data_IF_832717694932
#
_entry.id   IF_832717694932
#
_cell.length_a   1.000
_cell.length_b   1.000
_cell.length_c   1.000
_cell.angle_alpha   90.00
_cell.angle_beta   90.00
_cell.angle_gamma   90.00
#
_symmetry.space_group_name_H-M   'P 1'
#
loop_
_entity.id
_entity.type
_entity.pdbx_description
1 polymer ?
#
# COMPACT_ATOMS: atom_id res chain seq x y z
N UNK A 1 28.91 -17.60 -67.46
CA UNK A 1 30.41 -17.82 -67.84
C UNK A 1 31.12 -17.43 -66.58
N UNK A 2 31.65 -18.56 -66.11
CA UNK A 2 32.51 -18.86 -64.45
C UNK A 2 33.34 -17.64 -64.91
N UNK A 3 34.48 -16.99 -63.57
CA UNK A 3 34.81 -17.49 -62.50
C UNK A 3 34.92 -16.68 -61.16
N UNK A 4 34.58 -17.72 -59.91
CA UNK A 4 35.25 -17.76 -58.45
C UNK A 4 36.80 -17.26 -58.48
N UNK A 5 37.20 -17.13 -57.36
CA UNK A 5 38.57 -17.14 -56.75
C UNK A 5 37.96 -16.15 -55.09
N UNK A 6 37.85 -16.69 -54.13
CA UNK A 6 38.20 -17.34 -53.01
C UNK A 6 38.93 -16.09 -52.14
N UNK A 7 38.46 -16.25 -50.73
CA UNK A 7 39.28 -16.70 -49.38
C UNK A 7 40.17 -15.69 -49.06
N UNK A 8 40.75 -14.95 -48.28
CA UNK A 8 40.44 -14.85 -46.66
C UNK A 8 41.61 -14.63 -46.09
N UNK A 9 41.32 -13.55 -44.86
CA UNK A 9 42.39 -13.78 -43.52
C UNK A 9 43.52 -12.61 -43.63
N UNK A 10 43.52 -11.27 -43.40
CA UNK A 10 44.18 -11.21 -41.88
C UNK A 10 43.95 -9.21 -41.36
N UNK A 11 43.67 -9.75 -40.76
CA UNK A 11 44.15 -8.69 -39.57
C UNK A 11 44.77 -7.43 -39.69
N UNK A 12 43.92 -6.30 -40.00
CA UNK A 12 44.67 -4.42 -39.70
C UNK A 12 44.16 -4.30 -38.31
N UNK A 13 44.72 -4.47 -37.29
CA UNK A 13 45.55 -3.89 -35.84
C UNK A 13 44.75 -2.33 -35.72
N UNK A 14 43.09 -2.40 -35.10
CA UNK A 14 42.84 -1.22 -34.53
C UNK A 14 43.60 -1.09 -33.17
N UNK A 15 44.67 -0.06 -33.96
CA UNK A 15 45.14 0.54 -32.78
C UNK A 15 43.95 1.19 -31.81
N UNK A 16 43.48 0.70 -30.57
CA UNK A 16 42.93 1.69 -29.58
C UNK A 16 44.07 1.50 -28.24
N UNK A 17 44.83 2.40 -28.07
CA UNK A 17 45.13 2.71 -26.62
C UNK A 17 45.21 4.42 -26.24
N UNK A 18 44.22 4.25 -25.32
CA UNK A 18 44.25 5.70 -24.43
C UNK A 18 43.41 6.96 -24.74
N UNK A 19 42.35 6.64 -24.43
CA UNK A 19 41.28 7.69 -23.32
C UNK A 19 40.27 6.69 -22.70
N UNK A 20 40.36 6.29 -21.10
CA UNK A 20 40.19 7.74 -20.53
C UNK A 20 39.03 7.35 -19.92
N UNK A 21 39.05 6.60 -18.61
CA UNK A 21 37.87 6.63 -18.12
C UNK A 21 37.13 7.65 -17.43
N UNK A 22 36.08 7.87 -18.25
CA UNK A 22 35.24 9.60 -18.04
C UNK A 22 33.56 8.96 -18.17
N UNK A 23 33.86 7.91 -18.62
CA UNK A 23 32.33 7.42 -18.97
C UNK A 23 30.93 6.28 -18.49
N UNK A 24 31.50 6.62 -17.22
CA UNK A 24 31.06 5.60 -15.73
C UNK A 24 30.12 6.44 -15.50
N UNK A 25 30.01 7.26 -14.92
CA UNK A 25 29.29 8.60 -14.07
C UNK A 25 27.77 8.88 -14.74
N UNK A 26 27.93 9.15 -16.23
CA UNK A 26 26.02 9.46 -16.96
C UNK A 26 25.44 8.27 -16.71
N UNK A 27 25.99 6.86 -16.58
CA UNK A 27 24.76 6.34 -17.04
C UNK A 27 24.03 6.00 -15.39
N UNK A 28 24.66 5.90 -14.79
CA UNK A 28 24.52 5.60 -13.05
C UNK A 28 23.57 6.72 -12.36
N UNK A 29 23.85 8.12 -13.10
CA UNK A 29 22.55 9.17 -12.78
C UNK A 29 21.68 8.90 -13.73
N UNK A 30 21.83 8.31 -14.72
CA UNK A 30 20.57 8.62 -15.62
C UNK A 30 19.58 7.21 -15.07
N UNK A 31 20.11 6.24 -14.57
CA UNK A 31 19.77 5.11 -13.91
C UNK A 31 18.67 5.61 -12.42
N UNK A 32 19.60 6.51 -11.51
CA UNK A 32 19.01 6.82 -10.42
C UNK A 32 17.84 7.63 -10.79
N UNK A 33 18.25 8.95 -11.51
CA UNK A 33 16.82 9.56 -12.31
C UNK A 33 15.81 8.65 -12.51
N UNK A 34 15.76 7.20 -13.30
CA UNK A 34 14.80 6.60 -13.42
C UNK A 34 13.73 6.09 -12.41
N UNK A 35 14.77 5.79 -11.29
CA UNK A 35 13.98 5.23 -10.31
C UNK A 35 13.53 6.17 -9.34
N UNK A 36 13.94 7.55 -9.36
CA UNK A 36 13.37 8.77 -8.93
C UNK A 36 11.66 8.45 -8.98
N UNK A 37 11.84 8.91 -10.68
CA UNK A 37 10.59 8.66 -11.59
C UNK A 37 9.74 7.16 -11.11
N UNK A 38 10.40 6.00 -10.69
CA UNK A 38 9.48 4.70 -10.47
C UNK A 38 9.28 5.12 -9.47
N UNK A 39 9.65 5.40 -8.31
CA UNK A 39 9.23 6.30 -6.77
C UNK A 39 7.95 6.50 -7.41
N UNK A 40 8.42 8.07 -7.53
CA UNK A 40 6.77 8.91 -7.81
C UNK A 40 6.02 8.87 -8.11
N UNK A 41 5.99 7.64 -9.31
CA UNK A 41 4.87 6.94 -10.13
C UNK A 41 4.40 5.93 -9.00
N UNK A 42 4.95 4.96 -8.31
CA UNK A 42 4.36 4.33 -7.32
C UNK A 42 3.79 4.84 -5.81
N UNK A 43 4.53 5.82 -5.75
CA UNK A 43 4.06 6.73 -4.58
C UNK A 43 2.52 7.93 -4.95
N UNK A 44 2.21 7.94 -6.17
CA UNK A 44 0.80 8.66 -6.68
C UNK A 44 -0.19 7.16 -6.95
N UNK A 45 0.33 6.32 -7.08
CA UNK A 45 -0.71 4.96 -6.76
C UNK A 45 -1.15 4.54 -5.70
N UNK A 46 -0.19 4.47 -4.71
CA UNK A 46 -0.12 4.09 -3.27
C UNK A 46 -1.65 4.90 -2.26
N UNK A 47 -1.03 6.22 -2.71
CA UNK A 47 -1.91 7.48 -2.50
C UNK A 47 -3.49 7.41 -3.01
N UNK A 48 -3.42 7.04 -4.20
CA UNK A 48 -4.73 6.35 -4.77
C UNK A 48 -5.37 5.59 -4.07
N UNK A 49 -4.86 4.42 -3.59
CA UNK A 49 -5.08 3.18 -2.93
C UNK A 49 -5.35 3.51 -1.43
N UNK A 50 -4.93 4.50 -0.94
CA UNK A 50 -5.08 5.12 0.23
C UNK A 50 -6.54 5.66 0.72
N UNK A 51 -6.57 6.38 -0.12
CA UNK A 51 -7.67 7.58 -0.26
C UNK A 51 -8.87 6.97 -0.73
N UNK A 52 -8.79 5.00 -1.47
CA UNK A 52 -9.56 4.63 -1.55
C UNK A 52 -10.55 4.03 -0.90
N UNK A 53 -8.85 3.47 0.30
CA UNK A 53 -9.31 2.31 1.44
C UNK A 53 -10.38 3.26 2.38
N UNK A 54 -9.49 4.65 2.50
CA UNK A 54 -10.06 5.51 3.58
C UNK A 54 -11.85 5.95 3.25
N UNK A 55 -11.97 6.51 2.03
CA UNK A 55 -13.35 6.44 1.70
C UNK A 55 -14.23 5.04 1.70
N UNK A 56 -14.00 3.82 1.72
CA UNK A 56 -14.74 2.84 1.94
C UNK A 56 -14.87 2.83 3.48
N UNK A 57 -13.93 2.67 4.40
CA UNK A 57 -13.79 2.48 5.76
C UNK A 57 -14.54 3.84 6.43
N UNK A 58 -14.62 5.07 6.35
CA UNK A 58 -15.63 6.28 6.54
C UNK A 58 -16.93 5.96 5.87
N UNK A 59 -17.49 5.19 5.04
CA UNK A 59 -18.51 4.38 4.49
C UNK A 59 -19.17 4.03 5.56
N UNK A 60 -18.59 2.50 5.88
CA UNK A 60 -18.46 1.60 6.76
C UNK A 60 -18.79 2.40 8.17
N UNK A 61 -18.20 3.21 8.66
CA UNK A 61 -18.07 3.89 9.58
C UNK A 61 -19.35 4.20 10.07
N UNK A 62 -19.48 5.42 8.82
CA UNK A 62 -20.97 6.24 9.19
C UNK A 62 -22.37 4.70 8.85
N UNK A 63 -22.46 3.90 8.06
CA UNK A 63 -23.53 2.96 8.21
C UNK A 63 -23.29 2.46 9.35
N UNK A 64 -22.11 2.10 10.44
CA UNK A 64 -21.81 1.52 11.67
C UNK A 64 -22.77 2.32 12.69
N UNK A 65 -22.84 4.03 12.57
CA UNK A 65 -23.24 4.87 13.67
C UNK A 65 -25.03 4.53 13.14
N UNK A 66 -25.42 4.74 12.09
CA UNK A 66 -26.64 4.30 11.55
C UNK A 66 -27.55 3.41 12.33
N UNK A 67 -26.66 2.05 12.03
CA UNK A 67 -26.99 1.51 12.42
C UNK A 67 -27.38 0.84 14.54
N UNK A 68 -25.83 1.39 14.94
CA UNK A 68 -25.96 1.91 16.32
C UNK A 68 -27.75 2.48 16.68
N UNK A 69 -27.57 3.84 16.18
CA UNK A 69 -28.91 4.48 16.32
C UNK A 69 -29.96 3.72 16.18
N UNK A 70 -30.25 3.02 15.38
CA UNK A 70 -31.18 2.11 14.85
C UNK A 70 -31.70 1.28 16.26
N UNK A 71 -30.66 0.09 16.62
CA UNK A 71 -30.34 -0.42 17.66
C UNK A 71 -30.91 0.23 19.46
N UNK A 72 -30.33 1.33 19.21
CA UNK A 72 -30.88 2.58 20.54
C UNK A 72 -32.17 2.67 20.50
N UNK A 73 -32.64 3.18 19.55
CA UNK A 73 -34.02 3.48 19.13
C UNK A 73 -35.33 2.14 19.31
N UNK A 74 -34.65 0.79 18.73
CA UNK A 74 -35.69 -0.07 18.96
C UNK A 74 -35.56 -0.82 20.61
N UNK A 75 -34.58 -0.30 20.73
CA UNK A 75 -34.22 -0.53 22.68
C UNK A 75 -35.35 0.40 23.52
N UNK A 76 -35.11 1.36 23.18
CA UNK A 76 -36.19 1.94 23.84
C UNK A 76 -37.47 2.03 23.68
N UNK A 77 -37.70 1.71 21.97
CA UNK A 77 -39.62 1.56 21.71
C UNK A 77 -39.97 0.37 22.67
N UNK A 78 -38.69 -0.76 22.57
CA UNK A 78 -39.71 -2.10 23.34
C UNK A 78 -38.98 -2.24 24.64
N UNK A 79 -38.47 -1.59 25.31
CA UNK A 79 -37.73 -1.70 26.81
C UNK A 79 -37.18 -2.98 26.78
N UNK A 80 -35.54 -2.93 25.73
CA UNK A 80 -34.97 -4.07 25.87
C UNK A 80 -33.81 -3.73 27.00
N UNK A 81 -33.90 -4.21 27.68
CA UNK A 81 -32.47 -4.29 28.80
C UNK A 81 -31.20 -4.84 28.75
N UNK A 82 -31.43 -6.25 28.06
CA UNK A 82 -30.35 -7.40 27.98
C UNK A 82 -30.13 -7.84 26.87
N UNK A 83 -28.81 -8.11 26.53
CA UNK A 83 -28.47 -8.97 25.44
C UNK A 83 -29.34 -10.23 24.59
N UNK A 84 -29.80 -11.27 25.63
CA UNK A 84 -30.90 -12.10 25.60
C UNK A 84 -32.05 -11.26 24.81
N UNK A 85 -32.33 -10.52 25.38
CA UNK A 85 -33.78 -10.04 24.74
C UNK A 85 -33.40 -9.29 23.71
N UNK A 86 -32.53 -8.38 23.22
CA UNK A 86 -31.91 -7.89 21.91
C UNK A 86 -32.05 -8.95 20.87
N UNK A 87 -31.20 -10.37 21.70
CA UNK A 87 -31.38 -11.34 19.66
C UNK A 87 -32.77 -11.60 19.72
N UNK A 88 -33.65 -11.77 20.88
CA UNK A 88 -35.45 -12.04 20.30
C UNK A 88 -35.90 -11.22 19.40
N UNK A 89 -35.43 -9.65 19.31
CA UNK A 89 -35.74 -8.74 18.32
C UNK A 89 -34.82 -8.74 17.26
N UNK A 90 -35.68 -9.37 15.91
CA UNK A 90 -34.92 -9.83 14.44
C UNK A 90 -34.09 -8.38 13.89
N UNK A 91 -34.55 -7.21 14.74
CA UNK A 91 -33.99 -5.72 13.82
C UNK A 91 -32.93 -6.24 14.55
N UNK A 92 -32.88 -5.76 15.74
CA UNK A 92 -31.34 -5.97 16.89
C UNK A 92 -30.48 -6.76 16.33
N UNK A 93 -30.92 -8.11 16.36
CA UNK A 93 -30.38 -9.06 16.39
C UNK A 93 -29.41 -9.25 14.58
N UNK A 94 -29.78 -8.99 13.72
CA UNK A 94 -29.43 -8.30 12.04
C UNK A 94 -28.42 -7.02 12.65
N UNK A 95 -28.60 -6.31 12.93
CA UNK A 95 -28.20 -4.94 12.88
C UNK A 95 -26.82 -5.46 13.83
N UNK A 96 -26.64 -5.67 14.73
CA UNK A 96 -25.67 -6.28 15.54
C UNK A 96 -24.82 -7.18 14.68
N UNK A 97 -25.26 -8.38 13.52
CA UNK A 97 -24.35 -8.80 12.84
C UNK A 97 -23.74 -8.08 11.43
N UNK A 98 -24.65 -6.98 11.25
CA UNK A 98 -23.89 -6.24 10.39
C UNK A 98 -22.63 -5.61 10.74
N UNK A 99 -23.01 -4.53 12.26
CA UNK A 99 -22.04 -3.76 12.83
C UNK A 99 -20.67 -4.77 12.94
N UNK A 100 -21.02 -6.28 13.06
CA UNK A 100 -20.21 -7.27 13.02
C UNK A 100 -19.11 -7.62 12.16
N UNK A 101 -19.99 -7.34 11.13
CA UNK A 101 -19.18 -7.79 9.70
C UNK A 101 -18.78 -6.33 9.60
N UNK A 102 -19.21 -5.08 9.25
CA UNK A 102 -18.53 -3.84 8.80
C UNK A 102 -17.51 -3.57 9.71
N UNK A 103 -17.06 -3.92 10.99
CA UNK A 103 -16.24 -3.57 11.93
C UNK A 103 -14.88 -4.27 11.31
N UNK A 104 -15.11 -6.06 11.13
CA UNK A 104 -14.22 -6.40 10.62
C UNK A 104 -13.68 -5.99 9.15
N UNK A 105 -14.63 -5.72 8.35
CA UNK A 105 -14.09 -4.80 7.17
C UNK A 105 -13.06 -3.59 7.76
N UNK A 106 -13.54 -2.54 8.62
CA UNK A 106 -13.24 -1.42 9.10
C UNK A 106 -11.32 -1.63 9.26
N UNK A 107 -11.50 -3.03 10.03
CA UNK A 107 -10.32 -3.41 10.51
C UNK A 107 -9.13 -3.56 9.57
N UNK A 108 -9.62 -4.41 8.41
CA UNK A 108 -8.88 -4.76 7.38
C UNK A 108 -8.70 -3.38 6.98
N UNK A 109 -9.42 -2.80 6.31
CA UNK A 109 -8.86 -1.55 5.67
C UNK A 109 -8.13 -0.65 6.40
N UNK A 110 -8.64 -0.43 7.83
CA UNK A 110 -6.98 0.04 8.68
C UNK A 110 -5.35 -0.63 8.27
N UNK A 111 -5.62 -1.95 8.11
CA UNK A 111 -4.15 -2.81 8.52
C UNK A 111 -3.41 -1.98 6.69
N UNK A 112 -4.69 -2.33 5.73
CA UNK A 112 -3.72 -1.87 4.37
C UNK A 112 -3.97 -0.45 4.57
N UNK A 113 -4.16 0.43 4.84
CA UNK A 113 -4.14 1.85 5.06
C UNK A 113 -2.47 1.83 5.69
N UNK A 114 -1.84 1.55 6.68
CA UNK A 114 -0.98 0.85 7.26
C UNK A 114 -0.35 0.72 6.58
N UNK A 115 -0.54 -0.09 5.89
CA UNK A 115 0.71 -0.99 5.12
C UNK A 115 1.00 0.18 3.54
N UNK A 116 0.01 0.19 3.71
CA UNK A 116 0.42 1.35 1.91
C UNK A 116 1.32 2.86 2.64
N UNK A 117 0.90 3.09 4.01
CA UNK A 117 1.73 4.38 4.08
C UNK A 117 3.28 3.87 4.47
N UNK A 118 3.02 2.81 5.19
CA UNK A 118 4.46 2.46 5.65
C UNK A 118 5.12 2.18 3.93
N UNK A 119 4.92 2.04 3.25
CA UNK A 119 5.17 1.71 1.54
C UNK A 119 5.66 3.09 1.16
N UNK A 120 4.71 3.86 1.01
CA UNK A 120 5.03 5.47 1.03
C UNK A 120 5.86 6.18 2.09
N UNK A 121 6.52 6.12 2.64
CA UNK A 121 7.06 6.44 3.60
C UNK A 121 8.66 5.82 3.13
N UNK A 122 8.59 4.45 3.17
CA UNK A 122 9.89 3.92 2.36
C UNK A 122 10.23 4.57 1.36
N UNK A 123 9.09 4.73 0.05
CA UNK A 123 9.78 5.31 -0.88
C UNK A 123 9.92 6.50 -0.81
N UNK A 124 10.10 7.19 0.04
CA UNK A 124 9.54 8.59 0.30
C UNK A 124 11.58 8.46 0.88
N UNK A 125 11.80 7.85 1.43
CA UNK A 125 13.34 8.01 2.60
C UNK A 125 14.43 7.80 1.11
N UNK A 126 13.82 6.65 0.25
CA UNK A 126 14.43 6.43 -0.45
C UNK A 126 14.79 7.15 -1.65
N UNK A 127 13.63 8.00 -2.12
CA UNK A 127 13.64 9.15 -2.90
C UNK A 127 14.97 10.48 -2.29
N UNK A 128 14.75 10.83 -1.33
CA UNK A 128 15.46 11.69 -1.06
C UNK A 128 16.73 11.35 -0.81
N UNK A 129 17.29 10.23 -0.22
CA UNK A 129 18.66 9.62 -0.32
C UNK A 129 19.17 9.38 -2.09
N UNK A 130 18.31 9.24 -2.78
CA UNK A 130 18.46 8.83 -4.52
C UNK A 130 19.43 10.20 -5.21
N UNK A 131 18.32 11.09 -4.62
CA UNK A 131 18.36 12.95 -4.68
C UNK A 131 20.06 13.60 -4.31
N UNK A 132 20.22 12.95 -2.74
CA UNK A 132 21.34 13.07 -1.90
C UNK A 132 22.47 12.64 -2.75
N UNK A 133 22.37 11.56 -3.15
CA UNK A 133 23.32 10.86 -3.61
C UNK A 133 23.76 11.20 -5.34
N UNK A 134 22.74 12.14 -6.33
CA UNK A 134 22.86 12.05 -7.33
C UNK A 134 23.71 13.40 -7.20
N UNK A 135 23.80 14.39 -5.82
CA UNK A 135 24.53 15.61 -5.64
C UNK A 135 25.86 15.28 -5.39
N UNK A 136 26.06 14.03 -4.75
CA UNK A 136 27.54 13.84 -5.06
C UNK A 136 27.84 12.40 -5.52
N UNK A 137 27.16 12.17 -6.75
CA UNK A 137 27.32 11.66 -7.77
C UNK A 137 28.97 11.17 -8.74
N UNK A 138 29.66 12.55 -8.07
CA UNK A 138 31.20 12.09 -8.89
C UNK A 138 32.07 12.03 -7.98
N UNK A 139 31.82 11.77 -6.96
CA UNK A 139 32.18 11.14 -5.47
C UNK A 139 31.94 10.03 -4.86
N UNK A 140 30.85 9.64 -5.16
CA UNK A 140 30.38 8.38 -5.25
C UNK A 140 31.04 7.28 -5.63
N UNK A 141 31.23 6.10 -5.28
CA UNK A 141 31.53 4.92 -6.32
C UNK A 141 30.37 4.20 -6.74
N UNK A 142 30.63 3.40 -8.07
CA UNK A 142 29.43 3.16 -8.50
C UNK A 142 28.68 1.63 -7.86
N UNK A 143 29.51 0.86 -6.72
CA UNK A 143 29.04 0.02 -5.88
C UNK A 143 27.90 0.40 -4.41
N UNK A 144 28.01 1.59 -4.19
CA UNK A 144 27.55 2.42 -3.18
C UNK A 144 25.71 2.84 -4.48
N UNK A 145 26.22 3.24 -5.48
CA UNK A 145 24.85 3.54 -6.25
C UNK A 145 24.12 1.92 -6.63
N UNK A 146 25.05 1.74 -7.08
CA UNK A 146 23.84 -0.05 -7.64
C UNK A 146 23.48 -0.58 -6.17
N UNK A 147 24.05 -0.51 -5.20
CA UNK A 147 23.36 -0.81 -3.70
C UNK A 147 21.96 -0.47 -3.64
N UNK A 148 22.08 1.43 -3.11
CA UNK A 148 20.90 2.06 -3.29
C UNK A 148 19.72 1.51 -4.55
N UNK A 149 20.48 1.47 -5.56
CA UNK A 149 19.53 0.62 -6.40
C UNK A 149 18.36 -0.37 -6.64
N UNK A 150 19.09 -1.45 -5.87
CA UNK A 150 18.75 -2.64 -5.20
C UNK A 150 17.95 -2.58 -4.45
N UNK A 151 18.35 -1.60 -3.51
CA UNK A 151 16.97 -1.35 -2.73
C UNK A 151 15.84 -0.97 -2.80
N UNK A 152 16.31 -0.30 -3.88
CA UNK A 152 14.70 0.56 -4.62
C UNK A 152 14.04 -0.81 -5.05
N UNK A 153 14.45 -1.05 -5.95
CA UNK A 153 13.85 -2.21 -7.04
C UNK A 153 13.39 -3.18 -5.84
N UNK A 154 13.97 -3.70 -5.27
CA UNK A 154 13.15 -4.66 -3.63
C UNK A 154 11.64 -3.43 -2.87
N UNK A 155 12.02 -2.57 -2.66
CA UNK A 155 10.44 -1.94 -2.62
C UNK A 155 9.17 -1.63 -3.82
N UNK A 156 10.30 -1.56 -5.01
CA UNK A 156 8.94 -1.70 -6.32
C UNK A 156 8.87 -2.55 -6.18
N UNK A 157 9.12 -3.59 -6.06
CA UNK A 157 8.84 -5.35 -6.79
C UNK A 157 7.87 -5.79 -5.49
N UNK A 158 8.02 -5.26 -4.31
CA UNK A 158 7.32 -5.70 -3.17
C UNK A 158 5.52 -4.83 -3.56
N UNK A 159 5.56 -3.89 -3.86
CA UNK A 159 4.49 -2.76 -3.61
C UNK A 159 3.65 -2.93 -4.91
N UNK A 160 4.38 -2.76 -6.42
CA UNK A 160 3.40 -2.59 -7.52
C UNK A 160 2.85 -3.43 -7.91
N UNK A 161 3.16 -5.01 -7.40
CA UNK A 161 1.93 -5.66 -7.12
C UNK A 161 0.63 -5.70 -6.58
N UNK A 162 0.81 -4.94 -5.87
CA UNK A 162 -0.33 -4.41 -4.64
C UNK A 162 -1.26 -3.80 -5.30
N UNK A 163 -0.78 -2.71 -5.71
CA UNK A 163 -1.79 -1.27 -6.38
C UNK A 163 -2.42 -2.18 -7.17
N UNK A 164 -2.64 -3.33 -8.30
CA UNK A 164 -3.55 -4.02 -9.01
C UNK A 164 -4.48 -4.60 -8.26
N UNK A 165 -3.81 -5.40 -6.53
CA UNK A 165 -4.82 -6.33 -5.91
C UNK A 165 -6.13 -5.39 -5.14
N UNK A 166 -6.95 -6.11 -5.16
CA UNK A 166 -8.12 -5.93 -4.35
C UNK A 166 -7.35 -5.03 -2.63
N UNK A 167 -8.47 -4.74 -1.75
CA UNK A 167 -7.93 -4.10 -0.71
C UNK A 167 -7.85 -5.19 0.21
N UNK A 168 -9.07 -5.71 0.42
CA UNK A 168 -8.82 -7.18 1.10
C UNK A 168 -9.66 -8.62 0.22
N UNK A 169 -9.35 -9.43 0.92
CA UNK A 169 -10.44 -10.54 0.50
C UNK A 169 -11.59 -10.56 2.02
N UNK A 170 -12.72 -10.43 1.38
CA UNK A 170 -14.45 -10.66 2.32
C UNK A 170 -14.38 -11.91 2.97
N UNK A 171 -14.06 -13.30 2.32
CA UNK A 171 -13.86 -14.48 3.50
C UNK A 171 -13.15 -14.89 4.56
N UNK A 172 -12.16 -13.86 4.84
CA UNK A 172 -10.83 -13.56 5.86
C UNK A 172 -11.46 -12.64 6.64
N UNK A 173 -11.93 -12.81 7.57
CA UNK A 173 -12.59 -11.45 8.19
C UNK A 173 -12.70 -11.19 10.16
N UNK A 174 -11.94 -10.90 10.83
CA UNK A 174 -11.80 -10.99 12.28
C UNK A 174 -13.00 -10.43 12.67
N UNK A 175 -14.26 -11.39 13.00
CA UNK A 175 -15.27 -11.00 13.84
C UNK A 175 -15.32 -10.85 15.13
N UNK A 176 -15.98 -9.34 15.55
CA UNK A 176 -15.49 -9.22 17.14
C UNK A 176 -17.00 -9.85 17.71
N UNK A 177 -16.58 -11.12 18.64
CA UNK A 177 -18.36 -11.03 19.53
C UNK A 177 -19.53 -9.74 19.56
N UNK A 178 -21.05 -10.67 19.13
CA UNK A 178 -22.00 -9.50 18.67
C UNK A 178 -22.24 -9.07 20.61
N UNK A 179 -22.10 -9.72 21.25
CA UNK A 179 -22.40 -9.49 22.67
C UNK A 179 -21.22 -8.20 22.93
N UNK A 180 -20.72 -8.03 22.65
CA UNK A 180 -19.48 -7.03 23.32
C UNK A 180 -19.69 -5.51 22.36
N UNK A 181 -20.38 -5.94 21.02
CA UNK A 181 -20.78 -4.78 20.71
C UNK A 181 -22.33 -4.20 20.84
N UNK A 182 -22.83 -4.81 21.64
CA UNK A 182 -24.38 -4.58 22.15
C UNK A 182 -23.75 -4.01 23.30
N UNK A 183 -22.72 -4.57 24.50
CA UNK A 183 -22.49 -3.37 25.28
C UNK A 183 -21.71 -2.24 25.20
N UNK A 184 -20.48 -1.86 24.20
CA UNK A 184 -20.43 -0.72 23.50
C UNK A 184 -21.69 0.39 23.46
N UNK A 185 -22.61 -0.68 23.00
CA UNK A 185 -24.12 0.22 22.29
C UNK A 185 -24.63 1.03 23.15
N UNK A 186 -24.85 0.42 24.42
CA UNK A 186 -24.92 0.05 25.73
C UNK A 186 -24.50 1.07 27.14
N UNK A 187 -23.04 0.89 26.97
CA UNK A 187 -21.91 1.74 27.82
C UNK A 187 -21.98 3.12 27.33
N UNK A 188 -22.11 3.49 25.67
CA UNK A 188 -22.54 4.75 25.75
C UNK A 188 -22.92 5.73 26.06
N UNK A 189 -24.17 5.50 26.99
CA UNK A 189 -25.27 6.17 27.75
C UNK A 189 -24.75 6.27 28.95
N UNK A 190 -23.74 6.20 29.33
CA UNK A 190 -23.14 6.24 30.38
C UNK A 190 -22.13 7.46 30.76
N UNK A 191 -21.65 8.04 29.26
CA UNK A 191 -20.57 9.12 29.43
C UNK A 191 -21.00 10.45 29.35
N UNK A 192 -22.34 10.54 28.81
CA UNK A 192 -22.56 11.83 28.67
C UNK A 192 -23.68 12.10 30.12
N UNK A 193 -22.88 12.42 30.67
CA UNK A 193 -23.80 13.02 31.76
C UNK A 193 -23.09 14.35 31.77
#
# INVERSE_FOLDING_TARGET
MKKYLIVSCALMVLSFIGEGALHATGDKSTELEVKMTEINTLQHDLSGKIALAQKKRDQMVQKTRELEAEIRDQKEQFDIKTYQKALLNSRIDYNLKLIQLLSGYINRLNDKIAYFNTGSETLNYYYQQAQDDLLMIKTLNDLEIDKLIAQINDILDEYIPQTSRPLFDVGDVPLKETKLIWQEIVAEKIGKK
#
